data_IF_004725084315
#
_entry.id   IF_004725084315
#
_cell.length_a   1.000
_cell.length_b   1.000
_cell.length_c   1.000
_cell.angle_alpha   90.00
_cell.angle_beta   90.00
_cell.angle_gamma   90.00
#
_symmetry.space_group_name_H-M   'P 1'
#
loop_
_entity.id
_entity.type
_entity.pdbx_description
1 polymer ?
#
# COMPACT_ATOMS: atom_id res chain seq x y z
N UNK A 1 -17.58 30.20 32.31
CA UNK A 1 -18.31 29.12 31.35
C UNK A 1 -18.86 28.93 29.91
N UNK A 2 -17.77 28.12 29.40
CA UNK A 2 -18.11 27.28 28.26
C UNK A 2 -16.72 26.49 28.17
N UNK A 3 -16.05 25.77 28.72
CA UNK A 3 -15.13 24.74 28.64
C UNK A 3 -15.28 24.19 27.00
N UNK A 4 -14.81 24.35 25.79
CA UNK A 4 -15.34 23.60 24.85
C UNK A 4 -14.25 22.48 25.12
N UNK A 5 -15.47 21.88 25.39
CA UNK A 5 -14.92 20.10 25.19
C UNK A 5 -14.52 19.68 24.19
N UNK A 6 -12.95 19.65 23.72
CA UNK A 6 -12.50 18.75 22.41
C UNK A 6 -12.78 17.18 22.83
N UNK A 7 -13.22 16.71 22.02
CA UNK A 7 -13.48 15.40 22.39
C UNK A 7 -12.44 14.54 22.15
N UNK A 8 -12.14 13.88 23.28
CA UNK A 8 -10.74 13.33 23.05
C UNK A 8 -10.52 12.03 22.00
N UNK A 9 -11.67 11.50 21.63
CA UNK A 9 -11.55 10.02 20.80
C UNK A 9 -11.60 10.21 19.49
N UNK A 10 -11.29 11.13 19.15
CA UNK A 10 -11.21 11.94 17.43
C UNK A 10 -9.34 11.36 17.28
N UNK A 11 -8.81 11.74 17.81
CA UNK A 11 -7.71 11.74 17.44
C UNK A 11 -7.32 10.17 16.96
N UNK A 12 -7.46 9.34 18.53
CA UNK A 12 -7.52 7.92 18.19
C UNK A 12 -7.74 7.06 17.03
N UNK A 13 -8.64 7.45 16.46
CA UNK A 13 -9.48 7.14 15.48
C UNK A 13 -8.58 7.32 14.28
N UNK A 14 -8.70 8.21 13.80
CA UNK A 14 -7.57 9.10 12.56
C UNK A 14 -6.36 7.82 13.15
N UNK A 15 -5.53 8.54 13.83
CA UNK A 15 -4.38 7.50 13.64
C UNK A 15 -4.39 6.05 13.83
N UNK A 16 -5.52 5.41 14.32
CA UNK A 16 -5.95 3.92 13.86
C UNK A 16 -6.18 3.80 12.13
N UNK A 17 -7.01 4.10 12.13
CA UNK A 17 -7.06 4.36 10.34
C UNK A 17 -5.79 4.66 9.62
N UNK A 18 -5.19 5.60 9.81
CA UNK A 18 -3.25 5.91 8.80
C UNK A 18 -2.72 4.77 9.29
N UNK A 19 -2.74 4.29 10.61
CA UNK A 19 -1.79 2.82 11.00
C UNK A 19 -2.52 1.61 10.03
N UNK A 20 -3.62 1.31 9.26
CA UNK A 20 -4.60 0.57 9.20
C UNK A 20 -3.68 0.56 7.19
N UNK A 21 -4.10 1.91 7.58
CA UNK A 21 -3.73 1.70 6.03
C UNK A 21 -2.00 1.83 5.24
N UNK A 22 -1.28 1.92 6.29
CA UNK A 22 0.33 1.86 6.12
C UNK A 22 1.01 0.41 6.23
N UNK A 23 0.02 -0.20 6.77
CA UNK A 23 -0.35 -2.35 7.07
C UNK A 23 -0.43 -2.47 6.24
N UNK A 24 -1.60 -1.80 5.11
CA UNK A 24 -2.11 -2.45 3.84
C UNK A 24 -0.67 -2.09 2.86
N UNK A 25 -0.58 -1.11 2.64
CA UNK A 25 0.98 -0.91 2.24
C UNK A 25 1.90 -1.58 1.96
N UNK A 26 2.59 -1.69 3.29
CA UNK A 26 3.51 -2.74 3.59
C UNK A 26 3.45 -3.65 2.97
N UNK A 27 1.96 -4.51 3.42
CA UNK A 27 1.58 -5.51 2.64
C UNK A 27 1.64 -6.08 0.82
N UNK A 28 1.54 -5.15 0.50
CA UNK A 28 1.18 -4.85 -0.76
C UNK A 28 2.85 -4.70 -1.61
N UNK A 29 3.81 -3.85 -0.88
CA UNK A 29 5.00 -3.99 -1.22
C UNK A 29 5.67 -5.37 -0.90
N UNK A 30 5.02 -5.87 0.27
CA UNK A 30 6.00 -7.89 0.44
C UNK A 30 6.13 -8.35 -0.50
N UNK A 31 7.07 -9.19 -1.06
CA UNK A 31 7.37 -9.85 -1.66
C UNK A 31 7.66 -9.54 -3.29
N UNK A 32 7.04 -7.96 -3.11
CA UNK A 32 7.44 -7.06 -4.84
C UNK A 32 8.56 -7.05 -5.28
N UNK A 33 9.14 -8.18 -5.78
CA UNK A 33 10.76 -8.27 -6.62
C UNK A 33 10.85 -6.90 -7.77
N UNK A 34 9.91 -7.12 -8.60
CA UNK A 34 9.69 -6.65 -9.98
C UNK A 34 8.75 -6.21 -10.07
N UNK A 35 8.15 -4.53 -10.33
CA UNK A 35 6.81 -3.94 -10.18
C UNK A 35 6.50 -2.63 -9.59
N UNK A 36 5.51 -2.16 -9.93
CA UNK A 36 5.03 -1.42 -8.88
C UNK A 36 3.48 -1.39 -8.30
N UNK A 37 3.36 -0.73 -7.27
CA UNK A 37 2.11 -0.53 -6.57
C UNK A 37 2.17 0.70 -6.56
N UNK A 38 0.18 1.05 -6.74
CA UNK A 38 -0.50 2.11 -7.34
C UNK A 38 -1.40 2.54 -5.64
N UNK A 39 -1.46 3.20 -5.26
CA UNK A 39 -2.76 3.37 -4.18
C UNK A 39 -2.86 4.58 -4.17
N UNK A 40 -4.32 4.92 -4.25
CA UNK A 40 -5.70 5.90 -4.67
C UNK A 40 -6.04 6.36 -3.15
N UNK A 41 -5.90 7.50 -3.07
CA UNK A 41 -6.55 8.13 -1.92
C UNK A 41 -7.79 9.31 -2.29
N UNK A 42 -8.62 9.26 -1.76
CA UNK A 42 -9.57 9.53 -1.86
C UNK A 42 -10.39 10.74 -0.65
N UNK A 43 -10.77 11.92 -0.06
CA UNK A 43 -10.61 12.55 0.95
C UNK A 43 -10.11 12.42 2.23
N UNK A 44 -8.67 11.95 1.92
CA UNK A 44 -7.59 11.38 2.91
C UNK A 44 -7.33 10.28 3.32
N UNK A 45 -8.57 8.97 2.80
CA UNK A 45 -8.67 7.46 3.00
C UNK A 45 -7.67 6.65 1.75
N UNK A 46 -7.31 5.91 2.17
CA UNK A 46 -6.80 5.17 1.55
C UNK A 46 -8.09 4.04 0.49
N UNK A 47 -8.31 4.16 -0.72
CA UNK A 47 -9.68 3.48 -1.51
C UNK A 47 -8.98 2.27 -2.03
N UNK A 48 -8.04 2.28 -2.47
CA UNK A 48 -7.68 1.41 -3.38
C UNK A 48 -6.05 0.99 -3.57
N UNK A 49 -5.63 0.07 -3.36
CA UNK A 49 -4.02 -0.81 -3.45
C UNK A 49 -4.09 -1.83 -4.82
N UNK A 50 -3.40 -1.17 -5.64
CA UNK A 50 -3.06 -1.74 -7.10
C UNK A 50 -1.44 -2.29 -6.89
N UNK A 51 -1.46 -3.89 -6.88
CA UNK A 51 -0.55 -4.67 -6.95
C UNK A 51 0.00 -5.28 -8.26
N UNK A 52 1.31 -4.76 -9.24
CA UNK A 52 1.28 -4.94 -10.52
C UNK A 52 2.83 -5.97 -10.36
N UNK A 53 3.21 -6.75 -10.34
CA UNK A 53 4.49 -7.49 -10.70
C UNK A 53 4.94 -8.03 -12.03
N UNK A 54 5.97 -8.01 -12.43
CA UNK A 54 6.60 -8.22 -13.86
C UNK A 54 7.50 -9.08 -13.59
N UNK A 55 7.21 -10.42 -13.82
CA UNK A 55 8.01 -11.37 -13.96
C UNK A 55 8.44 -11.44 -15.38
N UNK A 56 9.93 -11.29 -15.30
CA UNK A 56 10.79 -11.87 -17.02
C UNK A 56 11.00 -13.61 -16.88
N UNK A 57 10.44 -13.94 -17.64
CA UNK A 57 10.99 -15.29 -18.10
C UNK A 57 12.13 -15.42 -18.59
N UNK A 58 13.65 -15.78 -18.07
CA UNK A 58 14.55 -16.16 -19.34
C UNK A 58 14.01 -16.96 -20.13
N UNK A 59 13.94 -16.33 -21.66
CA UNK A 59 13.98 -17.39 -22.37
C UNK A 59 15.28 -18.61 -22.79
N UNK A 60 14.61 -19.49 -22.29
CA UNK A 60 16.24 -20.22 -22.50
C UNK A 60 16.50 -20.15 -24.33
N UNK A 61 17.07 -19.01 -24.59
CA UNK A 61 18.02 -18.98 -25.79
C UNK A 61 19.03 -20.30 -25.76
N UNK A 62 19.00 -21.47 -25.65
CA UNK A 62 19.88 -22.38 -26.16
C UNK A 62 19.60 -22.91 -27.21
N UNK A 63 19.76 -22.01 -28.16
CA UNK A 63 20.14 -22.15 -29.55
C UNK A 63 21.18 -22.04 -29.85
N UNK A 64 22.14 -22.82 -29.60
CA UNK A 64 23.78 -23.20 -30.38
C UNK A 64 24.33 -23.74 -29.50
N UNK A 65 24.27 -25.18 -29.64
CA UNK A 65 25.28 -26.43 -29.79
C UNK A 65 24.56 -27.32 -31.00
N UNK A 66 24.17 -27.41 -32.43
CA UNK A 66 25.68 -27.12 -32.42
C UNK A 66 26.63 -28.98 -33.46
#
# INVERSE_FOLDING_TARGET
>A
MKDHVENPDNHGRLEREVQFDLDQIRQALDGLRYGQVTIVIHDGAVVQIDRTEKRRFRSSSSASQG
#
